data_IF_737183939772
#
_entry.id   IF_737183939772
#
_cell.length_a   1.000
_cell.length_b   1.000
_cell.length_c   1.000
_cell.angle_alpha   90.00
_cell.angle_beta   90.00
_cell.angle_gamma   90.00
#
_symmetry.space_group_name_H-M   'P 1'
#
loop_
_entity.id
_entity.type
_entity.pdbx_description
1 polymer ?
#
# COMPACT_ATOMS: atom_id res chain seq x y z
N UNK A 1 32.84 -19.62 -29.55
CA UNK A 1 31.97 -19.74 -28.21
C UNK A 1 30.87 -21.37 -28.09
N UNK A 2 30.16 -20.96 -29.03
CA UNK A 2 29.39 -22.21 -29.14
C UNK A 2 29.87 -23.80 -29.12
N UNK A 3 31.06 -23.53 -30.73
CA UNK A 3 31.71 -24.79 -30.74
C UNK A 3 32.69 -25.17 -29.89
N UNK A 4 32.78 -24.94 -28.10
CA UNK A 4 33.64 -25.36 -27.49
C UNK A 4 32.75 -26.26 -26.35
N UNK A 5 31.51 -26.08 -26.00
CA UNK A 5 30.83 -27.04 -25.49
C UNK A 5 30.41 -27.79 -25.84
N UNK A 6 30.10 -27.88 -27.21
CA UNK A 6 29.83 -29.05 -27.84
C UNK A 6 30.47 -29.78 -28.00
N UNK A 7 32.03 -29.82 -27.75
CA UNK A 7 33.33 -30.35 -27.91
C UNK A 7 32.78 -31.34 -26.67
N UNK A 8 33.31 -30.28 -25.52
CA UNK A 8 33.22 -30.64 -24.32
C UNK A 8 32.12 -31.59 -23.30
N UNK A 9 31.03 -31.43 -23.96
CA UNK A 9 29.75 -32.28 -23.85
C UNK A 9 30.33 -33.38 -24.68
N UNK A 10 30.43 -33.66 -25.61
CA UNK A 10 30.74 -34.91 -26.89
C UNK A 10 32.05 -35.76 -26.00
N UNK A 11 32.92 -34.86 -25.07
CA UNK A 11 34.37 -35.76 -24.62
C UNK A 11 33.93 -36.04 -23.04
N UNK A 12 33.00 -35.18 -22.17
CA UNK A 12 32.27 -35.76 -21.13
C UNK A 12 31.55 -36.97 -21.84
N UNK A 13 30.59 -37.42 -22.41
CA UNK A 13 29.71 -38.42 -22.74
C UNK A 13 30.88 -39.56 -23.15
N UNK A 14 31.50 -39.07 -23.72
CA UNK A 14 32.50 -40.25 -24.45
C UNK A 14 33.02 -41.13 -23.14
N UNK A 15 34.14 -40.18 -22.19
CA UNK A 15 34.42 -40.53 -20.82
C UNK A 15 33.46 -41.10 -19.88
N UNK A 16 32.04 -40.69 -19.91
CA UNK A 16 31.07 -41.43 -18.93
C UNK A 16 31.15 -43.10 -20.00
N UNK A 17 30.45 -42.82 -21.04
CA UNK A 17 30.62 -44.21 -21.65
C UNK A 17 31.71 -45.19 -21.43
N UNK A 18 32.74 -44.64 -21.49
CA UNK A 18 34.06 -45.86 -21.22
C UNK A 18 33.93 -45.99 -19.79
N UNK A 19 34.05 -45.65 -18.74
CA UNK A 19 33.59 -45.59 -17.70
C UNK A 19 32.63 -46.68 -16.93
N UNK A 20 31.09 -46.29 -17.78
CA UNK A 20 30.13 -47.44 -17.71
C UNK A 20 30.38 -48.80 -18.50
N UNK A 21 30.96 -48.84 -19.41
CA UNK A 21 31.58 -50.04 -20.42
C UNK A 21 32.20 -50.55 -19.43
N UNK A 22 33.26 -50.05 -18.95
CA UNK A 22 34.44 -50.54 -17.50
C UNK A 22 33.51 -51.21 -16.59
N UNK A 23 32.68 -50.29 -15.90
CA UNK A 23 32.03 -50.94 -15.06
C UNK A 23 30.97 -52.29 -14.89
N UNK A 24 30.41 -52.42 -16.42
CA UNK A 24 29.54 -53.60 -16.38
C UNK A 24 31.07 -54.33 -17.16
N UNK A 25 31.94 -54.37 -17.48
CA UNK A 25 33.01 -55.53 -17.68
C UNK A 25 33.41 -55.70 -16.11
N UNK A 26 33.66 -55.13 -15.66
CA UNK A 26 34.24 -55.06 -14.36
C UNK A 26 33.01 -56.36 -13.52
N UNK A 27 32.16 -55.59 -13.38
CA UNK A 27 30.82 -56.60 -12.92
C UNK A 27 30.80 -57.70 -13.62
N UNK A 28 30.86 -57.76 -15.05
CA UNK A 28 30.83 -59.41 -15.21
C UNK A 28 32.28 -60.10 -15.19
N UNK A 29 32.81 -59.60 -14.71
CA UNK A 29 34.17 -60.66 -14.37
C UNK A 29 33.75 -60.95 -13.19
N UNK A 30 33.37 -60.02 -11.97
CA UNK A 30 33.09 -60.08 -10.96
C UNK A 30 31.97 -61.33 -10.28
N UNK A 31 30.93 -61.33 -11.37
CA UNK A 31 29.81 -62.53 -11.42
C UNK A 31 30.53 -63.59 -11.80
N UNK A 32 31.19 -63.60 -12.90
CA UNK A 32 31.94 -64.85 -13.15
C UNK A 32 33.29 -65.46 -12.36
N UNK A 33 33.66 -64.55 -11.31
CA UNK A 33 34.35 -65.23 -10.45
C UNK A 33 33.66 -65.69 -9.65
N UNK A 34 32.58 -65.34 -8.85
CA UNK A 34 31.79 -65.43 -7.74
C UNK A 34 30.53 -66.34 -8.36
N UNK A 35 30.26 -67.06 -9.25
CA UNK A 35 29.40 -68.11 -10.11
C UNK A 35 29.93 -69.10 -9.48
N UNK A 36 30.75 -69.68 -8.94
CA UNK A 36 31.42 -70.77 -8.33
C UNK A 36 31.54 -70.96 -6.68
N UNK A 37 30.45 -70.01 -6.22
CA UNK A 37 30.11 -69.82 -4.54
C UNK A 37 28.44 -70.09 -4.54
N UNK A 38 27.91 -70.22 -3.05
CA UNK A 38 26.25 -70.89 -3.35
C UNK A 38 25.79 -68.98 -3.05
N UNK A 39 24.80 -69.60 -4.50
CA UNK A 39 23.29 -68.23 -3.91
C UNK A 39 22.93 -67.04 -3.92
N UNK A 40 24.04 -66.42 -2.97
CA UNK A 40 23.36 -65.64 -2.16
C UNK A 40 24.25 -64.13 -2.67
N UNK A 41 25.45 -63.84 -3.72
CA UNK A 41 26.36 -62.96 -4.08
C UNK A 41 25.96 -61.94 -5.44
N UNK A 42 25.54 -62.69 -6.60
CA UNK A 42 25.28 -62.09 -7.20
C UNK A 42 24.53 -61.07 -7.50
N UNK A 43 23.23 -61.08 -6.41
CA UNK A 43 22.11 -60.06 -6.26
C UNK A 43 22.81 -58.94 -5.79
N UNK A 44 24.05 -58.60 -5.10
CA UNK A 44 24.93 -57.48 -4.23
C UNK A 44 25.45 -57.01 -5.15
N UNK A 45 25.77 -57.53 -5.79
CA UNK A 45 26.87 -56.79 -7.21
C UNK A 45 25.83 -56.15 -8.37
N UNK A 46 24.48 -56.45 -8.17
CA UNK A 46 23.84 -55.52 -9.02
C UNK A 46 23.33 -54.62 -8.55
N UNK A 47 23.20 -54.73 -6.87
CA UNK A 47 22.95 -53.51 -6.12
C UNK A 47 24.09 -52.05 -6.57
N UNK A 48 25.04 -52.88 -5.94
CA UNK A 48 26.39 -51.96 -5.98
C UNK A 48 26.37 -51.13 -7.39
N UNK A 49 26.23 -52.07 -8.43
CA UNK A 49 26.29 -51.29 -9.77
C UNK A 49 25.14 -50.49 -9.55
N UNK A 50 23.91 -50.17 -9.60
CA UNK A 50 22.82 -49.58 -9.93
C UNK A 50 23.54 -47.82 -8.51
N UNK A 51 23.75 -48.50 -7.58
CA UNK A 51 24.87 -46.97 -6.63
C UNK A 51 25.77 -46.82 -7.08
N UNK A 52 26.76 -47.38 -8.40
CA UNK A 52 27.91 -47.11 -8.40
C UNK A 52 27.70 -45.63 -9.80
N UNK A 53 26.40 -46.38 -10.18
CA UNK A 53 26.09 -45.24 -11.83
C UNK A 53 25.28 -44.01 -10.97
N UNK A 54 25.09 -44.00 -10.21
CA UNK A 54 24.52 -43.25 -8.76
C UNK A 54 23.29 -42.62 -9.60
N UNK A 55 22.08 -43.98 -9.63
CA UNK A 55 21.04 -43.47 -10.04
C UNK A 55 19.89 -43.65 -9.18
N UNK A 56 20.10 -42.40 -8.64
CA UNK A 56 19.18 -41.88 -7.77
C UNK A 56 17.87 -42.24 -8.28
N UNK A 57 17.00 -43.04 -8.17
CA UNK A 57 15.56 -42.93 -8.22
C UNK A 57 15.16 -44.48 -8.05
N UNK A 58 15.69 -45.96 -7.89
CA UNK A 58 15.59 -47.07 -7.81
C UNK A 58 14.72 -47.41 -6.28
N UNK A 59 14.72 -46.29 -5.60
CA UNK A 59 13.88 -46.70 -4.49
C UNK A 59 12.05 -46.82 -4.78
N UNK A 60 12.12 -47.83 -4.96
CA UNK A 60 10.45 -48.57 -5.10
C UNK A 60 9.29 -48.33 -4.14
N UNK A 61 8.48 -47.30 -4.33
CA UNK A 61 7.31 -46.64 -3.05
C UNK A 61 7.31 -47.23 -2.50
N UNK A 62 7.09 -47.16 -1.04
CA UNK A 62 7.01 -47.63 0.10
C UNK A 62 5.62 -49.10 -0.13
N UNK A 63 6.31 -50.33 0.47
CA UNK A 63 5.71 -51.34 0.53
C UNK A 63 5.74 -52.67 -0.82
N UNK A 64 6.52 -52.08 -1.86
CA UNK A 64 6.47 -53.18 -2.73
C UNK A 64 8.18 -53.23 -2.87
N UNK A 65 8.76 -54.75 -2.29
CA UNK A 65 9.84 -55.39 -2.52
C UNK A 65 10.12 -55.66 -3.86
N UNK A 66 11.10 -55.45 -4.27
CA UNK A 66 11.40 -55.99 -5.84
C UNK A 66 12.08 -57.57 -5.00
N UNK A 67 10.71 -58.79 -5.54
CA UNK A 67 10.46 -59.76 -5.35
C UNK A 67 11.40 -60.52 -6.50
N UNK A 68 13.04 -60.43 -6.49
CA UNK A 68 13.47 -61.57 -7.04
C UNK A 68 13.75 -62.84 -6.18
N UNK A 69 12.85 -63.56 -6.58
CA UNK A 69 12.78 -65.07 -6.05
C UNK A 69 13.09 -66.28 -6.71
N UNK A 70 14.65 -66.33 -5.96
CA UNK A 70 15.16 -67.98 -6.01
C UNK A 70 14.25 -69.23 -5.48
N UNK A 71 14.25 -69.95 -6.16
CA UNK A 71 13.73 -71.40 -5.71
C UNK A 71 14.59 -72.08 -6.00
N UNK A 72 15.07 -72.74 -5.01
CA UNK A 72 15.90 -74.27 -4.35
C UNK A 72 16.35 -74.70 -5.85
N UNK A 73 15.50 -74.55 -7.05
CA UNK A 73 16.63 -75.44 -8.02
C UNK A 73 17.56 -74.24 -9.19
N UNK A 74 17.28 -73.29 -8.45
CA UNK A 74 18.51 -72.58 -9.16
C UNK A 74 17.53 -71.16 -10.17
N UNK A 75 15.90 -71.44 -10.38
CA UNK A 75 15.61 -70.34 -11.23
C UNK A 75 15.24 -68.90 -10.53
N UNK A 76 15.82 -68.08 -11.35
CA UNK A 76 15.51 -66.60 -10.82
C UNK A 76 14.54 -65.60 -11.46
N UNK A 77 13.46 -65.20 -10.91
CA UNK A 77 12.17 -64.40 -11.54
C UNK A 77 12.28 -63.21 -11.07
N UNK A 78 12.51 -62.80 -12.51
CA UNK A 78 12.62 -60.88 -12.01
C UNK A 78 11.37 -60.16 -12.48
N UNK A 79 10.59 -59.73 -11.51
CA UNK A 79 9.24 -59.18 -11.17
C UNK A 79 9.37 -57.82 -12.31
N UNK A 80 9.68 -57.89 -13.76
CA UNK A 80 9.42 -56.69 -14.55
C UNK A 80 7.72 -56.82 -14.39
N UNK A 81 7.19 -55.59 -14.01
CA UNK A 81 5.99 -55.13 -14.10
C UNK A 81 5.60 -54.11 -15.26
N UNK A 82 5.04 -54.31 -16.38
CA UNK A 82 4.14 -53.04 -16.93
C UNK A 82 3.33 -52.41 -16.29
N UNK A 83 3.22 -51.01 -15.99
CA UNK A 83 2.30 -50.06 -15.39
C UNK A 83 1.33 -50.38 -16.51
N UNK A 84 0.11 -50.65 -15.98
CA UNK A 84 -1.71 -50.55 -16.39
C UNK A 84 -2.16 -51.07 -15.18
N UNK A 85 -2.94 -50.28 -14.62
CA UNK A 85 -4.03 -50.28 -13.16
C UNK A 85 -5.51 -51.41 -13.91
N UNK A 86 -4.83 -52.30 -12.85
CA UNK A 86 -6.95 -52.98 -12.82
C UNK A 86 -7.06 -54.56 -13.62
N UNK A 87 -5.72 -55.06 -14.05
CA UNK A 87 -5.29 -56.51 -14.54
C UNK A 87 -5.29 -57.08 -13.30
N UNK A 88 -6.20 -58.36 -12.83
CA UNK A 88 -5.76 -59.48 -12.20
C UNK A 88 -4.54 -60.05 -12.74
N UNK A 89 -3.47 -60.75 -12.30
CA UNK A 89 -2.75 -61.21 -12.70
C UNK A 89 -2.85 -63.05 -13.04
N UNK A 90 -2.78 -63.41 -14.04
CA UNK A 90 -3.26 -64.87 -14.34
C UNK A 90 -1.68 -65.13 -14.08
N UNK A 91 -1.07 -66.62 -13.36
CA UNK A 91 0.30 -66.74 -13.39
C UNK A 91 0.60 -67.31 -14.75
N UNK A 92 -0.27 -67.40 -16.16
CA UNK A 92 0.11 -68.53 -17.16
C UNK A 92 0.78 -67.28 -17.99
N UNK A 93 1.31 -66.34 -17.66
CA UNK A 93 1.66 -65.13 -18.78
C UNK A 93 3.14 -64.76 -18.95
N UNK A 94 3.91 -65.74 -17.79
CA UNK A 94 5.40 -65.03 -17.18
C UNK A 94 5.75 -66.52 -18.15
N UNK A 95 6.75 -66.49 -19.53
CA UNK A 95 7.95 -67.12 -19.47
C UNK A 95 9.03 -66.85 -18.56
N UNK A 96 9.06 -68.40 -17.78
CA UNK A 96 10.62 -68.54 -17.26
C UNK A 96 11.63 -68.12 -18.27
N UNK A 97 12.50 -67.38 -17.49
CA UNK A 97 13.99 -66.87 -18.22
C UNK A 97 15.08 -68.36 -17.63
N UNK A 98 15.02 -69.08 -17.44
CA UNK A 98 16.19 -70.10 -17.41
C UNK A 98 17.60 -69.71 -17.03
N UNK A 99 18.67 -69.84 -16.26
CA UNK A 99 19.63 -69.16 -15.74
C UNK A 99 20.54 -69.43 -17.56
N UNK A 100 20.14 -70.01 -18.28
CA UNK A 100 21.05 -70.57 -19.64
C UNK A 100 20.48 -69.87 -20.50
N UNK A 101 18.99 -69.07 -20.33
CA UNK A 101 18.85 -67.99 -21.49
C UNK A 101 18.98 -66.35 -21.09
N UNK A 102 20.03 -66.58 -20.16
CA UNK A 102 20.38 -65.01 -19.56
C UNK A 102 21.74 -64.83 -20.13
N UNK A 103 21.81 -64.98 -21.14
CA UNK A 103 22.93 -64.56 -22.01
C UNK A 103 23.40 -63.07 -21.65
N UNK A 104 24.62 -62.75 -21.38
CA UNK A 104 25.42 -61.31 -20.73
C UNK A 104 24.46 -60.52 -21.66
N UNK A 105 24.43 -60.31 -23.27
CA UNK A 105 23.80 -59.89 -24.39
C UNK A 105 22.00 -59.50 -23.60
N UNK A 106 21.54 -60.29 -23.31
CA UNK A 106 20.12 -60.10 -22.62
C UNK A 106 19.92 -58.95 -21.90
N UNK A 107 20.84 -59.01 -20.86
CA UNK A 107 21.21 -58.06 -19.35
C UNK A 107 21.68 -56.96 -19.73
N UNK A 108 22.49 -56.79 -20.31
CA UNK A 108 22.88 -55.57 -21.48
C UNK A 108 21.97 -55.14 -21.83
N UNK A 109 21.35 -55.34 -22.89
CA UNK A 109 20.11 -54.65 -23.54
C UNK A 109 19.01 -54.29 -22.68
N UNK A 110 18.77 -55.03 -21.84
CA UNK A 110 17.86 -54.44 -20.42
C UNK A 110 18.48 -52.96 -19.83
N UNK A 111 19.60 -53.27 -19.88
CA UNK A 111 20.27 -51.90 -18.55
C UNK A 111 20.22 -50.61 -19.60
N UNK A 112 20.83 -50.84 -21.17
CA UNK A 112 20.89 -49.70 -22.07
C UNK A 112 19.77 -49.67 -22.30
N UNK A 113 18.09 -50.03 -22.42
CA UNK A 113 17.23 -49.29 -22.41
C UNK A 113 16.58 -48.36 -21.47
N UNK A 114 16.83 -49.21 -20.16
CA UNK A 114 16.82 -48.23 -18.88
C UNK A 114 18.01 -47.35 -18.88
N UNK A 115 18.95 -47.34 -19.00
CA UNK A 115 19.83 -46.05 -18.82
C UNK A 115 19.14 -44.78 -19.99
N UNK A 116 19.07 -45.63 -21.43
CA UNK A 116 18.14 -44.90 -22.68
C UNK A 116 16.95 -44.14 -21.63
N UNK A 117 15.68 -44.51 -21.10
CA UNK A 117 14.89 -44.18 -20.58
C UNK A 117 15.21 -42.70 -19.50
N UNK A 118 16.23 -43.40 -18.82
CA UNK A 118 16.19 -41.78 -17.71
C UNK A 118 16.84 -41.18 -18.36
N UNK A 119 18.11 -40.95 -19.10
CA UNK A 119 18.20 -39.75 -19.95
C UNK A 119 17.29 -39.38 -20.96
N UNK A 120 16.35 -39.71 -21.17
CA UNK A 120 15.44 -39.05 -22.12
C UNK A 120 14.01 -38.36 -21.10
N UNK A 121 14.05 -38.92 -19.79
CA UNK A 121 13.62 -38.54 -18.91
C UNK A 121 14.34 -36.94 -17.94
N UNK A 122 15.48 -37.19 -17.73
CA UNK A 122 16.31 -35.88 -17.67
C UNK A 122 16.26 -35.35 -18.42
N UNK A 123 16.40 -35.59 -20.06
CA UNK A 123 16.48 -34.49 -20.89
C UNK A 123 14.71 -33.87 -20.87
N UNK A 124 14.46 -34.29 -20.92
CA UNK A 124 12.48 -33.85 -20.53
C UNK A 124 12.72 -33.08 -19.56
N UNK A 125 12.87 -33.34 -18.37
CA UNK A 125 13.05 -32.57 -17.37
C UNK A 125 13.86 -31.51 -17.27
N UNK A 126 14.96 -31.39 -18.06
CA UNK A 126 16.06 -30.22 -18.19
C UNK A 126 15.57 -29.55 -19.16
N UNK A 127 14.67 -29.77 -20.19
CA UNK A 127 13.83 -28.70 -21.19
C UNK A 127 12.34 -27.95 -21.00
N UNK A 128 11.95 -28.54 -19.89
CA UNK A 128 10.68 -28.36 -19.06
C UNK A 128 10.88 -27.26 -18.21
N UNK A 129 11.86 -27.18 -16.88
CA UNK A 129 12.65 -26.57 -16.67
C UNK A 129 13.07 -25.06 -16.97
N UNK A 130 13.99 -25.51 -18.26
CA UNK A 130 14.78 -24.39 -19.35
C UNK A 130 13.68 -23.39 -19.85
N UNK A 131 12.15 -24.37 -20.46
CA UNK A 131 10.81 -23.69 -20.74
C UNK A 131 10.44 -22.70 -19.79
N UNK A 132 9.91 -23.33 -18.14
CA UNK A 132 9.28 -22.35 -17.52
C UNK A 132 10.49 -21.69 -17.14
N UNK A 133 11.33 -21.22 -16.90
CA UNK A 133 12.52 -20.54 -16.58
C UNK A 133 12.36 -18.97 -17.69
N UNK A 134 12.72 -19.39 -18.89
CA UNK A 134 12.64 -18.67 -20.45
C UNK A 134 11.15 -17.97 -19.97
N UNK A 135 10.05 -18.59 -19.93
CA UNK A 135 8.63 -17.98 -19.28
C UNK A 135 8.75 -16.71 -18.50
N UNK A 136 9.30 -17.37 -17.17
CA UNK A 136 9.28 -16.44 -16.43
C UNK A 136 10.40 -15.32 -16.30
N UNK A 137 11.35 -15.12 -17.21
CA UNK A 137 12.22 -14.44 -17.58
C UNK A 137 11.49 -13.10 -18.65
N UNK A 138 10.47 -13.82 -19.47
CA UNK A 138 10.49 -12.94 -20.59
C UNK A 138 8.39 -12.20 -19.85
N UNK A 139 8.37 -13.43 -18.92
CA UNK A 139 6.85 -12.29 -18.30
C UNK A 139 7.27 -11.30 -17.31
N UNK A 140 8.69 -11.19 -16.43
CA UNK A 140 9.44 -10.23 -15.73
C UNK A 140 9.78 -9.02 -16.90
N UNK A 141 10.19 -9.34 -17.41
CA UNK A 141 11.07 -8.63 -18.59
C UNK A 141 9.83 -7.96 -19.03
N UNK A 142 8.32 -8.02 -19.54
CA UNK A 142 7.37 -7.86 -19.68
C UNK A 142 6.48 -6.64 -18.66
N UNK A 143 6.75 -7.00 -17.26
CA UNK A 143 6.03 -6.51 -16.18
C UNK A 143 7.29 -5.28 -15.87
N UNK A 144 8.31 -5.47 -16.15
CA UNK A 144 9.46 -4.45 -16.08
C UNK A 144 9.43 -3.18 -16.62
N UNK A 145 8.70 -3.61 -18.27
CA UNK A 145 8.80 -2.74 -19.25
C UNK A 145 7.34 -2.10 -19.12
N UNK A 146 6.23 -2.45 -18.80
CA UNK A 146 5.07 -2.15 -18.30
C UNK A 146 4.94 -1.26 -17.31
N UNK A 147 5.57 -1.68 -16.31
CA UNK A 147 5.47 -0.62 -14.72
C UNK A 147 6.87 0.45 -15.49
N UNK A 148 8.04 0.43 -15.94
CA UNK A 148 8.43 1.47 -16.34
C UNK A 148 7.83 2.44 -17.69
N UNK A 149 7.36 2.25 -18.11
CA UNK A 149 6.26 2.56 -19.28
C UNK A 149 5.14 3.86 -18.07
N UNK A 150 4.28 2.38 -17.53
CA UNK A 150 3.84 3.51 -16.67
C UNK A 150 3.95 4.32 -15.93
N UNK A 151 5.51 4.38 -15.41
CA UNK A 151 6.04 5.75 -14.26
C UNK A 151 6.24 6.81 -15.40
N UNK A 152 6.56 6.35 -16.46
CA UNK A 152 6.90 7.56 -17.39
C UNK A 152 6.07 7.87 -17.83
N UNK A 153 4.84 7.60 -18.25
CA UNK A 153 3.41 8.63 -18.24
C UNK A 153 3.29 9.16 -17.03
N UNK A 154 3.15 8.44 -16.19
CA UNK A 154 3.21 9.44 -14.67
C UNK A 154 3.72 10.27 -14.37
N UNK A 155 4.99 10.31 -14.89
CA UNK A 155 5.91 11.31 -14.62
C UNK A 155 5.47 12.41 -15.20
N UNK A 156 5.24 12.28 -16.91
CA UNK A 156 5.12 13.11 -18.04
C UNK A 156 4.09 13.47 -17.58
N UNK A 157 2.64 13.03 -17.14
CA UNK A 157 1.60 13.89 -16.54
C UNK A 157 1.96 14.83 -15.28
N UNK A 158 2.11 14.09 -14.52
CA UNK A 158 3.00 15.15 -13.35
C UNK A 158 3.53 16.40 -13.47
N UNK A 159 4.75 16.67 -14.47
CA UNK A 159 5.28 17.75 -15.27
C UNK A 159 4.70 18.73 -15.77
N UNK A 160 3.42 18.26 -16.84
CA UNK A 160 2.72 19.10 -17.39
C UNK A 160 1.85 19.69 -16.29
N UNK A 161 0.94 19.16 -15.73
CA UNK A 161 0.73 19.42 -14.56
C UNK A 161 0.55 20.32 -13.18
N UNK A 162 1.92 19.87 -12.81
CA UNK A 162 2.76 20.23 -12.40
C UNK A 162 2.73 22.39 -12.36
N UNK A 163 3.35 22.46 -14.05
CA UNK A 163 3.80 23.85 -14.47
C UNK A 163 2.46 24.22 -14.70
N UNK A 164 1.26 23.72 -14.79
CA UNK A 164 -0.23 25.02 -15.07
C UNK A 164 -0.19 25.13 -13.68
N UNK A 165 -0.56 24.42 -12.71
CA UNK A 165 -0.66 23.94 -11.09
C UNK A 165 0.08 25.51 -10.74
N UNK A 166 0.84 25.54 -10.86
CA UNK A 166 2.20 26.09 -10.24
C UNK A 166 1.98 27.97 -10.39
N UNK A 167 1.41 27.98 -11.90
CA UNK A 167 1.29 29.06 -12.40
C UNK A 167 -0.22 29.68 -11.81
N UNK A 168 -1.23 28.85 -11.56
CA UNK A 168 -2.57 29.03 -10.93
C UNK A 168 -2.48 29.90 -10.12
N UNK A 169 -1.66 28.88 -8.93
CA UNK A 169 -1.21 29.57 -7.45
C UNK A 169 -0.38 30.64 -7.13
N UNK A 170 0.52 30.81 -8.26
CA UNK A 170 1.13 31.97 -8.21
C UNK A 170 -0.55 33.31 -8.88
N UNK A 171 -1.47 33.33 -9.49
CA UNK A 171 -2.51 33.97 -10.14
C UNK A 171 -3.60 34.12 -8.88
N UNK A 172 -3.63 32.98 -7.89
CA UNK A 172 -4.58 33.03 -6.72
C UNK A 172 -4.07 33.82 -5.78
N UNK A 173 -2.47 33.81 -5.14
CA UNK A 173 -1.90 34.46 -4.36
C UNK A 173 -1.50 36.28 -4.92
N UNK A 174 -1.48 36.16 -6.17
CA UNK A 174 -1.46 37.42 -6.48
C UNK A 174 -3.42 38.16 -6.43
N UNK A 175 -3.97 37.65 -6.31
CA UNK A 175 -5.54 37.96 -6.11
C UNK A 175 -5.98 38.05 -4.68
N UNK A 176 -5.19 36.98 -4.42
CA UNK A 176 -5.49 37.29 -2.62
C UNK A 176 -4.38 38.31 -1.99
N UNK A 177 -3.47 38.86 -2.51
CA UNK A 177 -2.32 40.24 -1.81
C UNK A 177 -3.33 41.32 -2.22
N UNK A 178 -3.80 41.36 -3.67
CA UNK A 178 -4.61 42.59 -4.38
C UNK A 178 -6.15 42.43 -3.22
N UNK A 179 -6.51 41.74 -2.82
CA UNK A 179 -7.79 41.68 -2.28
C UNK A 179 -7.33 42.08 -0.94
N UNK A 180 -6.36 41.59 -0.20
CA UNK A 180 -5.86 41.82 1.18
C UNK A 180 -5.73 43.08 1.17
N UNK A 181 -4.89 44.22 0.11
CA UNK A 181 -4.87 45.47 -0.08
C UNK A 181 -6.12 46.00 -0.13
N UNK A 182 -7.35 45.77 -0.14
CA UNK A 182 -8.44 45.95 -0.39
C UNK A 182 -8.88 46.24 0.82
N UNK A 183 -8.91 45.27 1.64
CA UNK A 183 -9.49 44.63 3.38
C UNK A 183 -9.98 46.11 3.66
N UNK A 184 -10.88 45.64 4.35
CA UNK A 184 -11.54 46.91 5.25
C UNK A 184 -10.34 47.69 6.30
N UNK A 185 -10.14 48.91 5.85
CA UNK A 185 -9.45 49.70 6.66
C UNK A 185 -9.66 50.29 7.72
N UNK A 186 -9.03 50.54 9.22
CA UNK A 186 -9.37 51.58 10.19
C UNK A 186 -9.50 52.78 9.85
N UNK A 187 -10.67 53.49 10.36
CA UNK A 187 -10.66 55.07 9.53
C UNK A 187 -9.87 55.48 10.92
N UNK A 188 -8.75 56.58 9.85
CA UNK A 188 -7.87 57.51 10.43
C UNK A 188 -8.76 58.55 11.59
N UNK A 189 -7.82 58.57 12.89
CA UNK A 189 -8.62 58.84 14.41
C UNK A 189 -9.93 58.75 14.66
N UNK A 190 -10.24 57.74 14.28
CA UNK A 190 -11.77 57.07 15.12
C UNK A 190 -10.69 56.20 16.00
N UNK A 191 -11.73 56.39 17.50
CA UNK A 191 -11.84 54.90 18.36
C UNK A 191 -12.86 54.84 18.96
N UNK A 192 -12.76 53.55 18.77
CA UNK A 192 -14.20 52.37 19.59
C UNK A 192 -13.89 52.32 21.05
N UNK A 193 -15.15 53.05 21.74
CA UNK A 193 -14.57 52.61 23.26
C UNK A 193 -15.79 51.92 23.57
N UNK A 194 -15.24 50.14 23.94
CA UNK A 194 -16.23 48.82 24.49
C UNK A 194 -15.96 48.92 25.86
N UNK A 195 -17.15 48.32 26.40
CA UNK A 195 -17.15 47.95 28.02
C UNK A 195 -16.53 46.55 27.89
N UNK A 196 -16.01 45.95 28.66
CA UNK A 196 -16.59 44.59 28.68
C UNK A 196 -16.96 44.04 30.47
N UNK A 197 -18.31 44.13 30.41
CA UNK A 197 -18.93 43.39 31.58
C UNK A 197 -18.53 42.18 32.10
N UNK A 198 -18.23 41.99 33.59
CA UNK A 198 -18.33 40.88 33.88
C UNK A 198 -19.17 41.01 35.54
N UNK A 199 -20.37 39.63 35.34
CA UNK A 199 -20.79 39.86 36.33
C UNK A 199 -21.34 38.74 37.13
N UNK A 200 -21.58 38.64 38.24
CA UNK A 200 -22.01 37.28 39.52
C UNK A 200 -23.67 36.44 38.79
N UNK A 201 -23.71 35.73 38.57
CA UNK A 201 -24.56 34.87 37.78
C UNK A 201 -25.27 33.77 38.67
N UNK A 202 -24.39 33.81 40.10
CA UNK A 202 -25.08 32.60 41.16
C UNK A 202 -23.67 31.62 41.18
N UNK A 203 -24.46 31.07 42.41
CA UNK A 203 -23.59 29.81 43.19
C UNK A 203 -23.99 28.31 42.79
N UNK A 204 -23.10 27.37 42.70
CA UNK A 204 -23.68 26.03 42.45
C UNK A 204 -22.41 25.17 43.51
N UNK A 205 -22.87 24.01 44.12
CA UNK A 205 -21.70 23.23 44.62
C UNK A 205 -21.03 22.12 43.62
N UNK A 206 -19.69 22.32 43.51
CA UNK A 206 -19.03 21.25 42.86
C UNK A 206 -19.61 19.71 43.37
N UNK A 207 -18.63 18.29 42.36
CA UNK A 207 -19.08 17.12 42.36
C UNK A 207 -18.63 16.73 44.13
N UNK A 208 -17.33 17.94 44.75
CA UNK A 208 -16.77 17.23 45.84
C UNK A 208 -17.38 18.26 46.58
N UNK A 209 -18.68 19.19 46.92
CA UNK A 209 -19.34 19.84 47.32
C UNK A 209 -18.92 21.01 47.60
N UNK A 210 -17.76 21.83 46.99
CA UNK A 210 -17.49 22.80 47.25
C UNK A 210 -18.30 23.76 46.38
N UNK A 211 -18.25 25.07 47.02
CA UNK A 211 -18.97 26.59 47.10
C UNK A 211 -18.41 26.73 45.16
N UNK A 212 -18.82 26.70 44.22
CA UNK A 212 -18.30 27.71 43.25
C UNK A 212 -19.42 28.70 42.96
N UNK A 213 -18.57 29.41 42.37
CA UNK A 213 -19.35 31.28 41.91
C UNK A 213 -19.08 30.48 40.14
N UNK A 214 -20.53 30.95 39.47
CA UNK A 214 -20.31 31.67 38.47
C UNK A 214 -20.57 32.42 37.77
N UNK A 215 -19.28 32.93 37.35
CA UNK A 215 -19.39 34.63 36.34
C UNK A 215 -20.35 34.41 34.78
N UNK A 216 -20.99 35.06 34.56
CA UNK A 216 -21.36 35.69 33.12
C UNK A 216 -20.41 37.10 32.91
N UNK A 217 -20.08 36.79 31.04
CA UNK A 217 -19.94 38.07 30.70
C UNK A 217 -20.14 38.76 29.48
N UNK A 218 -20.14 39.50 28.96
CA UNK A 218 -20.59 40.15 27.21
C UNK A 218 -19.77 41.44 27.23
N UNK A 219 -19.88 42.08 25.93
CA UNK A 219 -19.67 43.96 25.99
C UNK A 219 -20.79 44.34 25.84
N UNK A 220 -20.78 46.05 26.00
CA UNK A 220 -21.29 47.07 25.62
C UNK A 220 -20.88 48.31 25.07
N UNK A 221 -21.31 48.86 24.84
CA UNK A 221 -21.07 50.52 24.37
C UNK A 221 -21.01 51.46 25.95
N UNK A 222 -21.78 51.19 27.14
CA UNK A 222 -22.15 51.53 27.81
C UNK A 222 -21.51 50.65 29.12
N UNK A 223 -20.83 51.88 30.27
CA UNK A 223 -20.38 51.69 31.55
C UNK A 223 -21.50 51.50 32.82
N UNK A 224 -22.92 51.59 32.03
CA UNK A 224 -23.48 51.79 33.45
C UNK A 224 -24.79 51.01 32.54
N UNK A 225 -25.67 50.83 33.69
CA UNK A 225 -27.01 50.39 33.42
C UNK A 225 -28.10 51.35 33.14
N UNK A 226 -29.14 51.24 32.86
CA UNK A 226 -30.43 52.12 32.31
C UNK A 226 -31.12 52.72 33.94
N UNK A 227 -32.09 53.15 33.89
CA UNK A 227 -32.60 53.86 34.53
C UNK A 227 -33.49 52.36 35.46
N UNK A 228 -33.77 51.08 34.94
CA UNK A 228 -34.74 49.77 35.04
C UNK A 228 -33.35 49.22 35.71
N UNK A 229 -32.53 49.37 35.21
CA UNK A 229 -31.30 48.40 35.87
C UNK A 229 -30.80 47.75 34.75
N UNK A 230 -31.26 48.01 33.38
CA UNK A 230 -30.54 47.16 32.08
C UNK A 230 -29.51 47.41 31.27
N UNK A 231 -28.64 46.60 31.07
CA UNK A 231 -27.77 46.71 30.13
C UNK A 231 -27.71 45.85 28.82
N UNK A 232 -28.01 46.29 27.85
CA UNK A 232 -27.51 46.09 26.03
C UNK A 232 -25.98 45.65 26.45
N UNK A 233 -26.13 44.29 25.70
CA UNK A 233 -25.00 43.62 25.30
C UNK A 233 -25.15 43.16 23.86
N UNK A 234 -23.88 43.52 23.06
CA UNK A 234 -23.40 43.99 21.68
C UNK A 234 -23.27 42.16 21.20
N UNK A 235 -23.78 42.10 19.74
CA UNK A 235 -23.43 40.59 19.44
C UNK A 235 -22.06 40.52 19.41
N UNK A 236 -21.49 39.00 19.54
CA UNK A 236 -20.24 38.55 19.74
C UNK A 236 -20.89 37.02 19.21
N UNK A 237 -19.18 36.76 18.28
CA UNK A 237 -18.79 35.17 18.05
C UNK A 237 -18.59 34.67 19.66
N UNK A 238 -19.00 33.61 19.78
CA UNK A 238 -18.47 32.60 20.73
C UNK A 238 -18.01 31.36 20.42
N UNK A 239 -16.88 31.22 20.58
CA UNK A 239 -16.23 29.97 20.92
C UNK A 239 -16.74 28.77 21.90
N UNK A 240 -17.54 28.24 21.37
CA UNK A 240 -17.83 26.72 22.28
C UNK A 240 -17.20 25.94 22.39
N UNK A 241 -16.52 25.20 21.40
CA UNK A 241 -15.43 24.25 21.21
C UNK A 241 -14.56 24.46 19.98
N UNK A 242 -13.48 23.82 20.21
CA UNK A 242 -12.38 23.68 19.12
C UNK A 242 -13.30 23.11 17.84
N UNK A 243 -13.34 23.32 16.52
CA UNK A 243 -14.07 22.53 15.83
C UNK A 243 -15.78 22.92 15.50
N UNK A 244 -16.38 23.72 16.20
CA UNK A 244 -17.66 23.65 15.98
C UNK A 244 -17.21 25.11 15.48
N UNK A 245 -18.54 25.13 14.13
CA UNK A 245 -18.97 27.02 13.80
C UNK A 245 -19.19 27.97 14.87
N UNK A 246 -18.77 28.96 14.91
CA UNK A 246 -18.70 29.88 15.60
C UNK A 246 -20.22 30.13 15.86
N UNK A 247 -21.02 30.12 16.71
CA UNK A 247 -22.61 30.47 16.91
C UNK A 247 -22.28 32.32 17.25
N UNK A 248 -22.79 33.21 17.10
CA UNK A 248 -22.83 34.29 17.08
C UNK A 248 -24.20 34.41 18.18
N UNK A 249 -23.68 35.17 19.03
CA UNK A 249 -24.69 35.73 20.40
C UNK A 249 -25.55 37.10 19.99
N UNK A 250 -26.84 36.93 19.68
CA UNK A 250 -27.41 38.07 18.96
C UNK A 250 -27.54 39.32 20.03
N UNK A 251 -27.40 40.33 19.84
CA UNK A 251 -28.05 41.17 20.49
C UNK A 251 -28.82 41.05 21.78
N UNK A 252 -28.54 41.50 23.04
CA UNK A 252 -29.73 41.40 24.28
C UNK A 252 -29.16 41.80 25.31
N UNK A 253 -30.28 42.36 25.99
CA UNK A 253 -30.78 43.05 27.43
C UNK A 253 -30.64 42.31 28.29
N UNK A 254 -29.86 42.43 29.16
CA UNK A 254 -29.63 41.57 30.52
C UNK A 254 -30.40 42.87 31.92
N UNK A 255 -30.86 42.47 32.87
CA UNK A 255 -30.98 43.07 34.08
C UNK A 255 -29.88 42.90 35.17
N UNK A 256 -29.55 43.83 35.52
CA UNK A 256 -28.09 43.93 36.22
C UNK A 256 -28.61 44.64 37.70
N UNK A 257 -28.91 43.66 39.02
CA UNK A 257 -28.96 44.54 40.11
C UNK A 257 -27.44 44.81 40.88
N UNK A 258 -27.27 45.49 40.59
CA UNK A 258 -25.94 46.27 41.42
C UNK A 258 -25.46 45.46 42.80
N UNK A 259 -26.46 45.07 43.65
CA UNK A 259 -26.52 44.28 45.10
C UNK A 259 -26.33 43.36 44.77
N UNK A 260 -26.53 42.18 43.74
CA UNK A 260 -26.66 40.69 43.37
C UNK A 260 -25.78 40.14 42.57
N UNK A 261 -25.84 41.16 41.57
CA UNK A 261 -24.41 40.86 40.39
C UNK A 261 -23.06 41.75 39.90
N UNK A 262 -23.07 42.17 41.71
CA UNK A 262 -21.52 43.42 41.56
C UNK A 262 -20.81 43.33 40.16
N UNK A 263 -21.97 43.76 39.19
CA UNK A 263 -20.97 43.94 37.72
C UNK A 263 -19.99 44.83 37.97
N UNK A 264 -18.36 44.39 37.70
CA UNK A 264 -17.76 44.83 37.41
C UNK A 264 -16.92 45.28 35.38
N UNK A 265 -17.25 46.62 35.04
CA UNK A 265 -16.87 47.01 33.68
C UNK A 265 -15.42 47.17 33.78
N UNK A 266 -14.72 47.07 32.41
CA UNK A 266 -13.66 46.82 32.12
C UNK A 266 -13.38 48.26 30.32
N UNK A 267 -13.05 49.17 30.87
CA UNK A 267 -12.87 49.74 29.41
C UNK A 267 -11.70 49.69 28.27
N UNK A 268 -12.45 49.69 27.07
CA UNK A 268 -11.40 49.25 26.08
C UNK A 268 -11.67 50.53 24.92
N UNK A 269 -10.71 50.89 25.06
CA UNK A 269 -10.12 51.50 23.79
C UNK A 269 -9.87 51.39 22.50
N UNK A 270 -9.90 51.03 21.67
CA UNK A 270 -9.93 50.49 20.47
C UNK A 270 -9.17 51.42 19.26
N UNK A 271 -8.23 51.14 18.59
CA UNK A 271 -7.65 52.19 17.72
C UNK A 271 -7.59 51.93 16.59
N UNK A 272 -7.34 50.54 16.52
CA UNK A 272 -7.38 49.86 14.85
C UNK A 272 -7.77 48.62 15.38
N UNK A 273 -7.62 47.75 13.97
CA UNK A 273 -8.44 46.22 13.96
C UNK A 273 -7.55 44.83 14.90
N UNK A 274 -6.40 45.64 15.22
CA UNK A 274 -5.66 44.54 15.50
C UNK A 274 -5.78 44.42 17.51
N UNK A 275 -6.23 45.96 17.99
CA UNK A 275 -6.75 45.84 18.89
C UNK A 275 -8.11 45.06 19.54
N UNK A 276 -8.76 45.09 18.15
CA UNK A 276 -10.20 44.17 17.84
C UNK A 276 -9.98 42.75 19.09
N UNK A 277 -10.93 42.82 19.81
CA UNK A 277 -11.01 40.99 20.01
C UNK A 277 -11.59 40.29 19.18
N UNK A 278 -11.36 38.72 18.70
CA UNK A 278 -11.56 38.53 18.06
C UNK A 278 -12.80 37.58 18.04
N UNK A 279 -13.51 38.26 19.17
CA UNK A 279 -15.06 37.89 19.09
C UNK A 279 -16.18 38.77 18.61
N UNK A 280 -15.46 39.80 17.77
CA UNK A 280 -15.65 41.00 17.19
C UNK A 280 -15.09 40.80 15.67
N UNK A 281 -14.41 39.53 15.12
CA UNK A 281 -13.48 39.33 13.88
C UNK A 281 -14.44 38.61 12.92
N UNK A 282 -14.44 38.79 11.87
CA UNK A 282 -15.39 37.66 11.15
C UNK A 282 -14.24 37.65 9.74
N UNK A 283 -13.90 36.13 9.21
CA UNK A 283 -13.55 35.83 8.46
C UNK A 283 -13.41 36.49 6.87
N UNK A 284 -12.90 36.98 6.60
CA UNK A 284 -13.02 37.54 4.80
C UNK A 284 -12.49 36.65 3.98
N UNK A 285 -13.28 36.20 2.89
CA UNK A 285 -13.20 35.12 1.92
C UNK A 285 -13.55 35.78 0.60
N UNK A 286 -12.72 35.55 -0.26
CA UNK A 286 -12.13 36.06 -1.89
C UNK A 286 -12.65 34.69 -2.37
N UNK A 287 -13.79 34.67 -3.21
CA UNK A 287 -14.31 33.83 -4.07
C UNK A 287 -13.30 33.96 -5.19
N UNK A 288 -12.58 32.87 -6.27
CA UNK A 288 -12.07 33.12 -7.26
C UNK A 288 -12.64 32.48 -8.16
N UNK A 289 -13.74 32.76 -9.37
CA UNK A 289 -14.37 31.74 -10.35
C UNK A 289 -13.32 31.13 -11.36
N UNK A 290 -14.00 30.10 -12.18
CA UNK A 290 -13.63 29.66 -12.94
C UNK A 290 -11.96 28.93 -12.88
N UNK A 291 -11.37 28.62 -11.52
CA UNK A 291 -11.04 27.87 -11.03
C UNK A 291 -11.33 26.22 -10.65
N UNK A 292 -10.91 25.18 -11.23
CA UNK A 292 -11.29 24.03 -10.55
C UNK A 292 -10.09 23.04 -9.96
N UNK A 293 -10.10 22.17 -9.24
CA UNK A 293 -9.37 21.22 -8.41
C UNK A 293 -9.41 19.71 -9.49
N UNK A 294 -8.89 19.40 -10.12
CA UNK A 294 -8.84 18.09 -10.70
C UNK A 294 -7.78 17.21 -10.32
N UNK A 295 -7.95 15.74 -10.15
CA UNK A 295 -7.13 14.74 -8.98
C UNK A 295 -6.51 14.06 -10.28
N UNK A 296 -4.99 13.98 -10.46
CA UNK A 296 -4.56 13.29 -11.28
C UNK A 296 -4.66 11.87 -10.96
N UNK A 297 -4.01 10.86 -12.01
CA UNK A 297 -3.96 9.27 -12.08
C UNK A 297 -3.13 8.81 -10.57
N UNK A 298 -2.53 9.65 -10.02
CA UNK A 298 -2.03 9.43 -8.61
C UNK A 298 -2.79 9.89 -7.42
N UNK A 299 -3.69 10.44 -7.70
CA UNK A 299 -4.68 11.13 -6.46
C UNK A 299 -3.93 12.90 -6.17
N UNK A 300 -3.32 12.78 -6.68
CA UNK A 300 -2.66 14.32 -6.77
C UNK A 300 -3.72 15.27 -6.97
N UNK A 301 -4.19 16.45 -6.23
CA UNK A 301 -4.98 17.46 -6.75
C UNK A 301 -4.40 18.85 -7.60
N UNK A 302 -4.49 18.97 -8.86
CA UNK A 302 -4.21 20.38 -9.29
C UNK A 302 -5.01 20.93 -10.08
N UNK A 303 -4.58 22.23 -10.04
CA UNK A 303 -5.81 23.49 -9.96
C UNK A 303 -5.41 24.11 -11.82
N UNK A 304 -6.38 24.51 -12.20
CA UNK A 304 -6.51 24.91 -13.85
C UNK A 304 -7.25 25.80 -13.67
N UNK A 305 -7.40 26.98 -14.78
CA UNK A 305 -8.17 27.85 -14.98
C UNK A 305 -8.43 27.70 -16.48
N UNK A 306 -9.94 27.74 -16.58
CA UNK A 306 -10.88 28.02 -17.74
C UNK A 306 -12.39 27.97 -17.59
N UNK A 307 -12.96 27.64 -18.96
CA UNK A 307 -14.39 27.52 -18.57
C UNK A 307 -14.44 25.99 -18.76
N UNK A 308 -14.56 25.09 -17.29
CA UNK A 308 -14.87 24.08 -16.88
C UNK A 308 -16.62 23.73 -17.27
N UNK A 309 -16.39 22.16 -17.09
CA UNK A 309 -17.73 21.55 -17.31
C UNK A 309 -18.67 21.62 -15.63
N UNK A 310 -18.62 23.26 -15.27
CA UNK A 310 -19.67 23.31 -13.99
C UNK A 310 -18.83 24.59 -13.36
N UNK A 311 -19.54 25.44 -12.74
CA UNK A 311 -19.21 26.13 -11.65
C UNK A 311 -18.09 25.93 -10.64
N UNK A 312 -17.22 25.86 -11.44
CA UNK A 312 -16.31 25.74 -10.14
C UNK A 312 -15.04 26.78 -10.04
N UNK A 313 -15.42 26.69 -8.35
CA UNK A 313 -14.35 28.39 -8.03
C UNK A 313 -13.65 27.77 -6.53
N UNK A 314 -12.74 28.31 -6.60
CA UNK A 314 -11.59 28.60 -5.12
C UNK A 314 -12.47 29.39 -4.43
N UNK A 315 -12.22 28.95 -3.01
CA UNK A 315 -12.78 30.17 -1.80
C UNK A 315 -11.34 30.12 -1.44
N UNK A 316 -10.90 31.73 -1.23
CA UNK A 316 -9.01 31.96 0.06
C UNK A 316 -10.22 32.81 1.07
N UNK A 317 -9.83 32.46 2.46
CA UNK A 317 -9.52 33.53 3.10
C UNK A 317 -8.60 34.54 3.10
N UNK A 318 -9.13 35.48 3.00
CA UNK A 318 -8.44 36.58 2.63
C UNK A 318 -7.72 37.68 3.83
N UNK A 319 -8.34 37.32 5.07
CA UNK A 319 -8.27 37.81 6.24
C UNK A 319 -9.50 38.28 7.29
N UNK A 320 -8.79 39.16 8.33
CA UNK A 320 -9.97 39.21 9.06
C UNK A 320 -10.66 40.45 9.40
N UNK A 321 -11.71 40.88 9.46
CA UNK A 321 -12.44 42.26 9.37
C UNK A 321 -13.12 42.39 10.45
N UNK A 322 -13.47 43.55 10.98
CA UNK A 322 -14.37 44.05 12.43
C UNK A 322 -15.77 43.39 11.73
N UNK A 323 -16.62 42.72 12.42
CA UNK A 323 -17.94 42.57 12.03
C UNK A 323 -18.65 43.61 11.57
N UNK A 324 -19.86 43.33 11.02
CA UNK A 324 -21.18 44.73 10.29
C UNK A 324 -21.22 46.07 11.31
N UNK A 325 -22.00 45.55 12.64
CA UNK A 325 -22.37 46.67 13.21
C UNK A 325 -21.16 47.63 13.52
N UNK A 326 -19.74 46.77 13.80
CA UNK A 326 -18.72 47.64 14.57
C UNK A 326 -17.99 48.67 12.91
N UNK A 327 -18.05 48.27 11.82
CA UNK A 327 -17.91 49.08 10.64
C UNK A 327 -18.45 50.04 10.43
N UNK A 328 -20.11 49.56 10.46
CA UNK A 328 -20.98 51.05 10.44
C UNK A 328 -20.99 51.61 11.42
N UNK A 329 -20.39 51.49 12.71
CA UNK A 329 -20.29 52.28 13.82
C UNK A 329 -19.41 53.67 13.44
N UNK A 330 -18.38 52.93 13.16
CA UNK A 330 -16.71 53.58 12.64
C UNK A 330 -17.35 54.25 10.98
N UNK A 331 -17.78 54.16 10.31
CA UNK A 331 -17.54 55.00 9.03
C UNK A 331 -19.20 56.37 9.09
N UNK A 332 -18.49 56.86 9.23
CA UNK A 332 -19.92 58.18 9.18
C UNK A 332 -21.04 58.20 8.20
N UNK A 333 -22.15 58.11 8.74
CA UNK A 333 -23.40 58.05 7.80
C UNK A 333 -23.36 58.57 5.94
N UNK A 334 -22.63 59.77 6.07
CA UNK A 334 -22.51 60.18 4.62
C UNK A 334 -21.79 59.40 3.75
N UNK A 335 -21.02 58.31 4.03
CA UNK A 335 -19.73 57.64 3.04
C UNK A 335 -20.71 56.41 2.63
N UNK A 336 -21.79 55.98 2.92
CA UNK A 336 -22.65 54.85 2.56
C UNK A 336 -23.34 55.00 1.41
N UNK A 337 -23.25 56.74 1.05
CA UNK A 337 -24.44 56.68 -0.42
C UNK A 337 -23.40 57.04 -1.49
N UNK A 338 -21.99 56.74 -1.47
CA UNK A 338 -21.36 56.51 -2.73
C UNK A 338 -20.64 55.57 -2.99
N UNK A 339 -20.77 54.29 -2.76
CA UNK A 339 -20.81 52.87 -2.92
C UNK A 339 -22.18 51.95 -3.60
N UNK A 340 -23.36 52.62 -3.87
CA UNK A 340 -24.28 51.63 -4.16
C UNK A 340 -24.46 51.76 -5.69
#
# INVERSE_FOLDING_TARGET
MALDLEAAITSVMRAEQQRIQQAIADFATQVKHDLHGPDSIAINGIINLFDELKMEGIWLADDAKPAVKLEADGQIWILTRPYSRGYKIRKEQYKPIHEDDLSDECLGQGLLLLIGREREKQAKQQQEQYETQKRQELERASQERQQSEYQRVLELEKNQLGAVDQRIRVQIDRKVNEAQQKLWQWPQGKVLVLYKVEWFNGGYRDKDGESCFSYASGWSLSDRVDNDGYLKLLPEKQFQHPGEPAAYKDERCIRLVPEVNFPVFERRELRSVDDLPDCFTENAYLQIDEIWEVLAMDGTPYLFDGPGRGDGFVVRQIGEVPIAWIRESLVPANSLLQAR
#
